data_IF_634025300426
#
_entry.id   IF_634025300426
#
_cell.length_a   1.000
_cell.length_b   1.000
_cell.length_c   1.000
_cell.angle_alpha   90.00
_cell.angle_beta   90.00
_cell.angle_gamma   90.00
#
_symmetry.space_group_name_H-M   'P 1'
#
loop_
_entity.id
_entity.type
_entity.pdbx_description
1 polymer ?
#
# COMPACT_ATOMS: atom_id res chain seq x y z
N UNK A 1 -19.07 -20.98 12.62
CA UNK A 1 -17.77 -20.04 13.12
C UNK A 1 -17.02 -19.91 14.07
N UNK A 2 -17.28 -20.24 15.48
CA UNK A 2 -17.02 -20.11 16.68
C UNK A 2 -15.85 -21.08 16.70
N UNK A 3 -15.84 -22.50 16.33
CA UNK A 3 -14.28 -23.28 16.22
C UNK A 3 -13.28 -22.78 15.99
N UNK A 4 -13.10 -22.09 14.63
CA UNK A 4 -12.26 -21.32 14.08
C UNK A 4 -11.69 -20.22 14.63
N UNK A 5 -12.89 -19.31 15.49
CA UNK A 5 -12.35 -18.36 16.40
C UNK A 5 -11.42 -18.43 17.91
N UNK A 6 -11.73 -20.11 18.06
CA UNK A 6 -11.18 -20.28 19.00
C UNK A 6 -10.31 -21.52 19.06
N UNK A 7 -10.38 -22.73 18.54
CA UNK A 7 -9.62 -23.90 18.41
C UNK A 7 -8.93 -23.93 17.04
N UNK A 8 -9.40 -23.92 16.28
CA UNK A 8 -9.08 -23.85 14.97
C UNK A 8 -8.24 -22.33 14.24
N UNK A 9 -7.98 -21.86 15.29
CA UNK A 9 -7.26 -20.17 14.59
C UNK A 9 -6.30 -20.26 13.62
N UNK A 10 -6.89 -20.20 12.25
CA UNK A 10 -5.42 -20.01 11.02
C UNK A 10 -5.50 -18.53 10.89
N UNK A 11 -4.76 -18.06 10.88
CA UNK A 11 -4.63 -16.48 10.21
C UNK A 11 -5.06 -16.23 8.77
N UNK A 12 -4.14 -17.53 8.19
CA UNK A 12 -4.28 -17.37 6.44
C UNK A 12 -5.99 -17.71 6.30
N UNK A 13 -6.64 -18.90 6.88
CA UNK A 13 -7.81 -18.63 6.21
C UNK A 13 -8.72 -17.85 6.73
N UNK A 14 -8.41 -17.48 7.84
CA UNK A 14 -9.65 -15.82 8.24
C UNK A 14 -9.38 -14.58 7.22
N UNK A 15 -7.55 -14.32 6.96
CA UNK A 15 -7.56 -13.75 5.53
C UNK A 15 -7.95 -14.17 4.07
N UNK A 16 -8.45 -15.30 4.11
CA UNK A 16 -8.97 -16.04 3.14
C UNK A 16 -10.41 -15.77 2.79
N UNK A 17 -11.44 -14.74 4.03
CA UNK A 17 -12.48 -14.51 3.75
C UNK A 17 -12.72 -12.94 2.87
N UNK A 18 -11.38 -12.67 2.70
CA UNK A 18 -10.93 -11.42 2.10
C UNK A 18 -11.38 -11.64 0.77
N UNK A 19 -10.87 -12.79 -0.23
CA UNK A 19 -11.53 -13.12 -1.81
C UNK A 19 -13.04 -13.38 -2.12
N UNK A 20 -13.62 -13.46 -0.84
CA UNK A 20 -14.79 -13.88 -0.79
C UNK A 20 -15.74 -12.53 -0.80
N UNK A 21 -15.10 -11.42 0.27
CA UNK A 21 -15.49 -9.62 0.49
C UNK A 21 -15.10 -9.46 -1.20
N UNK A 22 -14.19 -9.42 -1.71
CA UNK A 22 -13.71 -9.24 -3.15
C UNK A 22 -14.53 -9.48 -4.22
N UNK A 23 -15.31 -10.46 -4.26
CA UNK A 23 -16.38 -11.21 -5.17
C UNK A 23 -18.00 -10.68 -4.69
N UNK A 24 -17.84 -10.41 -3.62
CA UNK A 24 -19.20 -9.54 -3.47
C UNK A 24 -19.03 -7.86 -3.89
N UNK A 25 -18.41 -7.46 -3.39
CA UNK A 25 -17.91 -6.05 -4.21
C UNK A 25 -17.97 -6.13 -6.05
N UNK A 26 -17.40 -7.02 -6.37
CA UNK A 26 -17.39 -7.56 -7.73
C UNK A 26 -19.24 -7.69 -8.16
N UNK A 27 -20.07 -8.37 -6.95
CA UNK A 27 -21.15 -8.56 -7.72
C UNK A 27 -21.67 -7.74 -7.52
N UNK A 28 -21.95 -6.17 -6.56
CA UNK A 28 -22.13 -5.04 -5.80
C UNK A 28 -22.60 -4.84 -5.08
N UNK A 29 -22.38 -6.00 -4.07
CA UNK A 29 -22.68 -5.95 -2.64
C UNK A 29 -22.64 -4.91 -1.92
N UNK A 30 -23.76 -4.16 -1.22
CA UNK A 30 -23.43 -2.87 -0.79
C UNK A 30 -22.42 -2.76 0.60
N UNK A 31 -23.23 -4.29 1.34
CA UNK A 31 -21.83 -4.26 2.55
C UNK A 31 -20.14 -4.37 2.21
N UNK A 32 -19.76 -5.20 0.98
CA UNK A 32 -18.76 -5.40 0.60
C UNK A 32 -18.15 -4.29 -0.10
N UNK A 33 -18.42 -3.60 -0.77
CA UNK A 33 -18.40 -2.22 -1.48
C UNK A 33 -18.26 -1.13 0.03
N UNK A 34 -19.03 -1.67 1.26
CA UNK A 34 -18.22 -0.55 1.76
C UNK A 34 -17.33 -0.82 2.36
N UNK A 35 -17.02 -1.93 2.62
CA UNK A 35 -15.79 -2.92 3.50
C UNK A 35 -14.62 -2.51 2.57
N UNK A 36 -14.57 -2.35 1.46
CA UNK A 36 -13.79 -2.08 0.64
C UNK A 36 -13.11 -0.69 0.40
N UNK A 37 -14.14 0.09 0.29
CA UNK A 37 -14.65 1.57 0.51
C UNK A 37 -13.43 2.11 1.66
N UNK A 38 -13.76 1.09 2.98
CA UNK A 38 -12.78 1.32 4.53
C UNK A 38 -11.93 1.14 4.08
N UNK A 39 -11.62 -0.01 4.01
CA UNK A 39 -10.00 -0.39 3.86
C UNK A 39 -9.56 0.39 3.01
N UNK A 40 -9.76 1.28 1.30
CA UNK A 40 -9.43 2.23 1.06
C UNK A 40 -9.03 3.67 1.69
N UNK A 41 -10.09 3.50 2.34
CA UNK A 41 -9.91 5.29 3.42
C UNK A 41 -8.57 4.65 4.19
N UNK A 42 -8.48 3.90 5.31
CA UNK A 42 -7.72 3.76 5.99
C UNK A 42 -6.32 3.41 5.56
N UNK A 43 -5.99 2.74 4.44
CA UNK A 43 -4.49 2.79 4.00
C UNK A 43 -4.01 4.15 3.50
N UNK A 44 -4.63 4.65 2.93
CA UNK A 44 -4.22 6.27 2.37
C UNK A 44 -4.16 7.11 4.06
N UNK A 45 -5.06 6.82 4.46
CA UNK A 45 -5.06 7.34 6.09
C UNK A 45 -3.46 7.10 6.94
N UNK A 46 -2.96 5.69 6.73
CA UNK A 46 -1.83 5.26 7.25
C UNK A 46 -0.43 5.68 6.19
N UNK A 47 -0.69 5.70 5.06
CA UNK A 47 0.46 6.60 4.33
C UNK A 47 0.81 8.09 4.65
N UNK A 48 -0.44 8.85 4.59
CA UNK A 48 -0.32 10.53 4.93
C UNK A 48 0.00 10.60 6.45
N UNK A 49 -1.01 10.05 7.11
CA UNK A 49 -0.51 10.28 8.56
C UNK A 49 0.81 10.30 9.45
N UNK A 50 1.78 10.74 9.47
CA UNK A 50 3.21 11.17 9.94
C UNK A 50 3.37 10.70 11.67
N UNK A 51 2.35 10.22 12.14
CA UNK A 51 2.62 10.01 13.45
C UNK A 51 2.13 8.87 14.51
N UNK A 52 2.42 8.21 14.73
CA UNK A 52 2.70 7.09 16.08
C UNK A 52 2.46 5.40 15.35
N UNK A 53 2.82 5.09 14.09
CA UNK A 53 3.04 3.71 14.02
C UNK A 53 4.48 3.54 13.29
N UNK A 54 5.38 2.48 14.62
CA UNK A 54 6.57 2.23 14.81
C UNK A 54 7.07 1.64 13.43
N UNK A 55 6.61 0.80 12.66
CA UNK A 55 6.64 0.30 10.96
C UNK A 55 6.69 1.06 9.90
N UNK A 56 6.09 2.56 10.02
CA UNK A 56 6.17 3.16 8.73
C UNK A 56 7.09 4.56 9.02
N UNK A 57 7.86 4.55 10.06
CA UNK A 57 8.70 5.46 10.62
C UNK A 57 9.69 5.89 9.65
N UNK A 58 10.00 4.70 8.77
CA UNK A 58 11.46 4.94 7.95
C UNK A 58 10.84 5.79 6.39
N UNK A 59 9.43 5.78 6.47
CA UNK A 59 9.56 6.49 4.94
C UNK A 59 9.13 7.72 4.49
N UNK A 60 9.01 8.80 5.34
CA UNK A 60 8.80 10.37 5.04
C UNK A 60 10.07 10.97 5.37
N UNK A 61 11.18 10.56 6.41
CA UNK A 61 12.32 11.73 6.66
C UNK A 61 13.18 11.52 5.30
N UNK A 62 13.19 10.82 4.79
CA UNK A 62 14.12 10.55 3.39
C UNK A 62 13.15 11.30 1.81
N UNK A 63 12.15 11.68 2.35
CA UNK A 63 10.96 12.28 1.16
C UNK A 63 11.18 13.44 0.04
N UNK A 64 11.99 14.01 1.17
CA UNK A 64 12.35 15.87 0.66
C UNK A 64 12.61 15.74 -0.97
N UNK A 65 13.58 14.79 -1.51
CA UNK A 65 14.35 14.44 -2.52
C UNK A 65 12.97 13.92 -4.13
N UNK A 66 12.01 13.11 -2.80
CA UNK A 66 10.85 12.54 -3.90
C UNK A 66 9.96 12.91 -3.90
N UNK A 67 9.29 14.15 -2.98
CA UNK A 67 8.28 14.79 -3.41
C UNK A 67 8.21 15.65 -4.50
N UNK A 68 9.67 16.08 -4.56
CA UNK A 68 9.81 16.77 -6.06
C UNK A 68 9.93 16.03 -7.16
N UNK A 69 10.05 14.68 -7.53
CA UNK A 69 10.29 13.91 -8.85
C UNK A 69 9.60 14.40 -9.72
N UNK A 70 9.02 14.39 -10.79
CA UNK A 70 8.02 14.21 -11.84
C UNK A 70 7.11 13.49 -11.51
N UNK A 71 7.63 12.50 -11.28
CA UNK A 71 6.28 11.54 -10.42
C UNK A 71 5.86 11.39 -8.96
N UNK A 72 6.10 12.53 -8.67
CA UNK A 72 5.67 12.27 -7.19
C UNK A 72 6.46 11.46 -6.36
N UNK A 73 5.43 11.16 -4.95
CA UNK A 73 6.33 9.91 -4.43
C UNK A 73 5.95 8.66 -4.73
N UNK A 74 6.67 7.85 -5.10
CA UNK A 74 6.92 6.23 -5.58
C UNK A 74 6.50 5.49 -3.76
N UNK A 75 5.26 4.76 -4.15
CA UNK A 75 4.91 3.98 -3.58
C UNK A 75 5.09 2.52 -3.59
N UNK A 76 5.51 1.34 -2.98
CA UNK A 76 5.30 0.22 -3.73
C UNK A 76 4.74 -0.87 -2.46
N UNK A 77 3.42 -1.03 -3.59
CA UNK A 77 2.63 -1.66 -3.36
C UNK A 77 2.95 -3.31 -3.33
N UNK A 78 3.28 -3.67 -2.50
CA UNK A 78 3.52 -5.38 -1.38
C UNK A 78 2.53 -6.03 -1.26
N UNK A 79 1.77 -7.14 -1.52
CA UNK A 79 0.91 -8.12 -0.74
C UNK A 79 -0.18 -8.49 -1.84
N UNK A 80 -1.23 -9.40 -2.03
CA UNK A 80 -2.19 -10.04 -2.29
C UNK A 80 -3.50 -8.83 -2.46
N UNK A 81 -3.51 -8.08 -1.19
CA UNK A 81 -4.32 -6.89 -1.26
C UNK A 81 -4.54 -5.88 -2.53
N UNK A 82 -3.31 -5.48 -2.86
CA UNK A 82 -3.26 -4.75 -4.31
C UNK A 82 -3.63 -5.25 -5.58
N UNK A 83 -3.73 -6.50 -5.53
CA UNK A 83 -4.53 -6.89 -6.87
C UNK A 83 -6.02 -6.84 -6.75
N UNK A 84 -6.69 -5.93 -6.20
CA UNK A 84 -7.94 -5.85 -5.61
C UNK A 84 -8.20 -3.95 -5.60
N UNK A 85 -7.12 -3.42 -5.88
CA UNK A 85 -7.16 -1.96 -5.55
C UNK A 85 -7.94 -1.68 -6.56
N UNK A 86 -8.84 -2.26 -7.70
CA UNK A 86 -10.02 -1.21 -8.34
C UNK A 86 -10.83 -1.11 -7.34
N UNK A 87 -11.06 -2.24 -6.25
CA UNK A 87 -12.46 -2.02 -5.67
C UNK A 87 -12.04 -1.44 -4.15
N UNK A 88 -10.75 -1.11 -3.85
CA UNK A 88 -10.80 0.36 -2.68
C UNK A 88 -10.43 1.43 -3.38
N UNK A 89 -10.26 1.27 -4.76
CA UNK A 89 -10.00 3.28 -5.34
C UNK A 89 -10.08 4.14 -4.96
N UNK A 90 -11.94 4.24 -5.07
CA UNK A 90 -12.81 5.36 -4.33
C UNK A 90 -13.14 5.77 -3.16
N UNK A 91 -13.01 4.44 -1.84
CA UNK A 91 -12.23 5.29 -0.67
C UNK A 91 -11.13 5.61 -0.48
N UNK A 92 -10.30 5.18 -1.18
CA UNK A 92 -8.57 5.41 -1.55
C UNK A 92 -8.15 6.96 -2.04
N UNK A 93 -9.24 7.30 -2.94
CA UNK A 93 -9.25 8.49 -3.31
C UNK A 93 -10.15 9.44 -2.13
N UNK A 94 -11.13 9.21 -1.71
CA UNK A 94 -11.94 10.12 -0.78
C UNK A 94 -11.44 10.55 0.09
N UNK A 95 -10.30 9.42 0.83
CA UNK A 95 -9.38 9.21 1.95
C UNK A 95 -7.92 10.94 1.78
N UNK A 96 -7.64 10.35 0.31
CA UNK A 96 -6.80 11.69 -0.03
C UNK A 96 -7.40 13.24 -0.03
N UNK A 97 -8.66 13.22 -0.72
CA UNK A 97 -9.21 14.34 -0.75
C UNK A 97 -9.86 14.93 0.99
N UNK A 98 -10.23 13.99 1.87
CA UNK A 98 -10.78 14.60 2.50
C UNK A 98 -9.65 15.02 3.86
N UNK A 99 -8.38 14.92 3.44
CA UNK A 99 -7.51 15.42 4.44
C UNK A 99 -7.85 17.07 4.80
N UNK A 100 -7.35 17.11 6.31
CA UNK A 100 -7.76 18.53 7.00
C UNK A 100 -6.14 18.98 6.06
N UNK A 101 -6.53 19.96 5.67
CA UNK A 101 -5.39 20.81 4.85
C UNK A 101 -4.69 21.33 5.59
N UNK A 102 -3.44 21.13 6.15
CA UNK A 102 -3.09 21.69 7.24
C UNK A 102 -2.26 23.47 6.61
N UNK A 103 -2.57 24.20 7.51
CA UNK A 103 -1.84 25.47 6.69
C UNK A 103 -0.57 25.38 5.72
N UNK A 104 -0.63 25.12 5.07
CA UNK A 104 1.16 25.55 4.04
C UNK A 104 1.61 24.56 4.62
N UNK A 105 1.79 23.37 4.89
CA UNK A 105 2.76 22.48 5.24
C UNK A 105 3.38 22.25 4.29
N UNK A 106 4.88 22.32 4.48
CA UNK A 106 5.99 22.46 3.26
C UNK A 106 6.22 20.40 3.00
N UNK A 107 5.10 19.72 3.31
CA UNK A 107 5.21 18.42 3.25
C UNK A 107 3.77 18.17 2.84
N UNK A 108 2.91 18.80 1.89
CA UNK A 108 1.90 18.38 1.51
C UNK A 108 2.12 17.20 0.36
N UNK A 109 1.49 16.08 0.68
CA UNK A 109 1.40 14.81 -0.70
C UNK A 109 0.86 15.71 -1.89
N UNK A 110 1.33 16.69 -2.45
CA UNK A 110 1.34 16.55 -3.95
C UNK A 110 0.98 15.66 -4.69
N UNK A 111 2.06 14.98 -5.34
CA UNK A 111 1.75 14.03 -6.22
C UNK A 111 2.09 12.63 -5.76
N UNK A 112 1.75 11.91 -6.00
CA UNK A 112 2.44 10.05 -5.53
C UNK A 112 2.14 9.19 -7.02
N UNK A 113 2.86 7.97 -7.12
CA UNK A 113 2.25 7.02 -8.03
C UNK A 113 2.82 5.43 -6.84
N UNK A 114 1.64 4.29 -7.41
CA UNK A 114 1.44 3.53 -6.82
C UNK A 114 1.92 2.64 -7.63
N UNK A 115 3.44 1.59 -7.09
CA UNK A 115 4.48 0.79 -8.02
C UNK A 115 4.32 -0.57 -7.66
N UNK A 116 4.07 -1.86 -8.45
CA UNK A 116 3.83 -2.93 -8.76
C UNK A 116 5.21 -3.88 -8.30
N UNK A 117 6.15 -3.93 -7.91
CA UNK A 117 7.44 -5.14 -7.96
C UNK A 117 6.81 -6.12 -9.41
N UNK A 118 8.06 -6.33 -10.15
CA UNK A 118 7.51 -7.22 -11.12
C UNK A 118 8.90 -8.54 -10.91
N UNK A 119 10.12 -8.24 -9.52
CA UNK A 119 10.48 -9.07 -9.46
C UNK A 119 10.23 -9.70 -7.74
N UNK A 120 10.43 -10.94 -7.83
CA UNK A 120 10.67 -11.46 -6.40
C UNK A 120 10.79 -10.90 -5.23
N UNK A 121 10.41 -10.43 -4.00
CA UNK A 121 10.90 -9.91 -3.00
C UNK A 121 12.45 -10.45 -2.41
N UNK A 122 12.55 -11.94 -2.65
CA UNK A 122 13.89 -12.76 -2.75
C UNK A 122 14.61 -11.62 -3.69
N UNK A 123 14.54 -11.32 -4.87
CA UNK A 123 15.94 -10.73 -5.59
C UNK A 123 16.62 -9.81 -4.69
N UNK A 124 15.51 -8.87 -3.97
CA UNK A 124 16.18 -7.95 -3.22
C UNK A 124 16.69 -8.62 -2.02
N UNK A 125 16.68 -9.96 -1.00
CA UNK A 125 17.18 -10.58 -0.30
C UNK A 125 18.61 -10.66 -0.66
N UNK A 126 18.53 -11.05 -1.86
CA UNK A 126 19.75 -11.48 -2.82
C UNK A 126 20.43 -10.16 -2.83
N UNK A 127 20.43 -9.27 -3.49
CA UNK A 127 20.95 -7.71 -3.43
C UNK A 127 21.73 -7.47 -2.14
N UNK A 128 20.86 -7.63 -0.84
CA UNK A 128 21.11 -7.18 0.00
C UNK A 128 22.30 -8.05 0.47
N UNK A 129 22.31 -9.52 0.55
CA UNK A 129 23.31 -10.64 0.91
C UNK A 129 24.43 -10.36 -0.06
N UNK A 130 24.55 -10.07 -1.69
CA UNK A 130 25.54 -9.83 -2.30
C UNK A 130 26.27 -8.38 -1.37
N UNK A 131 25.88 -7.63 -1.53
CA UNK A 131 26.13 -6.45 -0.52
C UNK A 131 26.70 -6.95 0.70
N UNK A 132 26.52 -7.18 1.55
CA UNK A 132 27.10 -7.90 2.39
C UNK A 132 28.35 -8.62 2.64
N UNK A 133 28.19 -9.81 1.33
CA UNK A 133 29.68 -10.51 0.59
C UNK A 133 30.25 -9.70 -0.15
N UNK A 134 30.32 -8.47 -0.09
CA UNK A 134 31.16 -7.95 -1.52
C UNK A 134 31.51 -8.23 -2.90
N UNK A 135 30.19 -8.78 -3.14
CA UNK A 135 30.48 -9.36 -4.38
C UNK A 135 29.05 -8.48 -5.51
N UNK A 136 29.91 -7.67 -6.30
CA UNK A 136 29.13 -7.15 -7.28
C UNK A 136 28.01 -7.76 -8.11
N UNK A 137 27.10 -7.09 -7.62
CA UNK A 137 25.97 -7.86 -8.63
C UNK A 137 25.31 -6.95 -9.07
N UNK A 138 24.78 -7.16 -10.70
CA UNK A 138 24.04 -6.44 -11.21
C UNK A 138 22.59 -6.27 -10.66
N UNK A 139 22.13 -4.84 -10.48
CA UNK A 139 20.91 -4.48 -9.84
C UNK A 139 19.88 -4.10 -10.95
N UNK A 140 18.74 -4.66 -11.02
CA UNK A 140 17.60 -4.19 -12.41
C UNK A 140 16.58 -4.17 -11.27
N UNK A 141 16.07 -2.84 -11.26
CA UNK A 141 15.19 -2.42 -10.21
C UNK A 141 14.01 -2.28 -11.01
N UNK A 142 13.28 -3.29 -11.75
CA UNK A 142 12.09 -3.55 -12.46
C UNK A 142 10.87 -3.75 -11.54
N UNK A 143 10.38 -2.18 -11.60
CA UNK A 143 8.66 -2.03 -11.19
C UNK A 143 8.17 -1.20 -12.08
N UNK A 144 6.47 -1.59 -11.64
CA UNK A 144 5.50 -0.88 -12.65
C UNK A 144 5.05 -0.22 -11.88
N UNK A 145 4.67 0.85 -12.65
CA UNK A 145 3.48 2.04 -11.99
C UNK A 145 2.13 1.10 -12.49
N UNK A 146 1.16 1.55 -11.44
CA UNK A 146 -0.55 1.08 -11.70
C UNK A 146 -1.25 1.72 -11.17
N UNK A 147 -1.16 3.10 -10.92
CA UNK A 147 -1.52 3.93 -11.00
C UNK A 147 -0.83 5.27 -10.10
N UNK A 148 -1.11 6.35 -10.71
CA UNK A 148 -0.61 7.67 -10.50
C UNK A 148 -1.66 8.62 -10.17
N UNK A 149 -1.54 9.72 -9.17
CA UNK A 149 -2.81 10.90 -8.61
C UNK A 149 -1.74 12.16 -8.10
N UNK A 150 -2.42 13.12 -8.94
CA UNK A 150 -2.49 14.41 -8.61
C UNK A 150 -3.15 15.02 -7.64
N UNK A 151 -2.95 15.35 -6.22
CA UNK A 151 -3.64 15.91 -5.40
C UNK A 151 -4.64 16.96 -5.69
#
# INVERSE_FOLDING_TARGET
LLEHCHTKSSKALFAGLCAKLANGTKAGDPLCCYIFGEVGRKVIKLLITHNKIYHIKLVVLFLQDLLGEPNGLPITCVGAVWKSFCLMEGGFLEGVNTQPRPIKSLHSLERFTLLQLQLSLAVGATYIGAKFAKIEFLRDYNSKVFFSKTV
#
